data_IF_643644575507
#
_entry.id   IF_643644575507
#
_cell.length_a   1.000
_cell.length_b   1.000
_cell.length_c   1.000
_cell.angle_alpha   90.00
_cell.angle_beta   90.00
_cell.angle_gamma   90.00
#
_symmetry.space_group_name_H-M   'P 1'
#
loop_
_entity.id
_entity.type
_entity.pdbx_description
1 polymer ?
#
# COMPACT_ATOMS: atom_id res chain seq x y z
N UNK A 1 7.12 3.58 3.30
CA UNK A 1 6.83 4.37 4.35
C UNK A 1 6.78 3.28 5.88
N UNK A 2 5.49 2.73 5.82
CA UNK A 2 5.23 1.72 7.12
C UNK A 2 5.58 0.27 7.14
N UNK A 3 5.90 -0.25 6.01
CA UNK A 3 7.33 -0.82 5.59
C UNK A 3 8.35 -1.09 6.43
N UNK A 4 8.76 -0.45 6.22
CA UNK A 4 10.28 0.19 6.66
C UNK A 4 10.33 0.82 8.58
N UNK A 5 9.35 1.44 9.01
CA UNK A 5 9.32 1.88 10.35
C UNK A 5 7.63 2.20 10.92
N UNK A 6 7.81 2.73 11.82
CA UNK A 6 6.56 3.51 12.04
C UNK A 6 6.19 4.92 12.73
N UNK A 7 5.60 5.64 11.18
CA UNK A 7 5.55 6.64 11.22
C UNK A 7 4.21 7.18 12.14
N UNK A 8 4.59 8.78 12.98
CA UNK A 8 3.37 9.05 13.48
C UNK A 8 3.89 10.77 13.84
N UNK A 9 2.92 11.45 13.35
CA UNK A 9 2.76 13.09 13.17
C UNK A 9 3.25 13.68 15.01
N UNK A 10 4.15 14.10 14.89
CA UNK A 10 4.53 14.57 16.27
C UNK A 10 4.16 16.27 16.78
N UNK A 11 3.60 17.04 15.81
CA UNK A 11 3.62 18.12 15.76
C UNK A 11 2.64 18.53 14.70
N UNK A 12 1.61 19.37 14.51
CA UNK A 12 1.33 20.12 13.63
C UNK A 12 1.54 21.51 13.51
N UNK A 13 2.01 22.38 12.60
CA UNK A 13 2.55 23.52 12.72
C UNK A 13 1.51 24.45 11.91
N UNK A 14 1.08 25.37 12.14
CA UNK A 14 -0.05 26.27 11.47
C UNK A 14 1.13 26.95 10.33
N UNK A 15 0.23 27.41 9.21
CA UNK A 15 0.91 28.10 7.99
C UNK A 15 1.52 29.42 8.62
N UNK A 16 0.40 30.28 9.66
CA UNK A 16 1.10 31.87 9.49
C UNK A 16 2.34 31.60 10.61
N UNK A 17 2.89 29.75 11.05
CA UNK A 17 4.30 30.04 11.68
C UNK A 17 5.57 30.08 10.28
N UNK A 18 5.43 30.61 8.81
CA UNK A 18 6.16 30.73 8.13
C UNK A 18 5.98 31.84 7.31
N UNK A 19 7.71 32.15 6.59
CA UNK A 19 7.21 33.44 5.96
C UNK A 19 8.18 33.21 4.90
N UNK A 20 7.35 33.98 3.36
CA UNK A 20 6.08 34.09 3.09
C UNK A 20 4.92 33.10 3.86
N UNK A 21 3.59 33.26 4.56
CA UNK A 21 2.98 32.19 5.09
C UNK A 21 2.39 31.52 3.17
N UNK A 22 2.61 30.17 3.51
CA UNK A 22 1.89 29.25 2.10
C UNK A 22 0.59 28.84 2.80
N UNK A 23 0.34 28.19 1.35
CA UNK A 23 -1.77 28.20 1.78
C UNK A 23 -2.21 26.54 2.48
N UNK A 24 -1.35 26.29 3.17
CA UNK A 24 -1.34 25.00 3.48
C UNK A 24 -0.47 24.79 5.49
N UNK A 25 -1.44 24.38 6.08
CA UNK A 25 -0.75 24.00 6.93
C UNK A 25 0.51 22.76 7.06
N UNK A 26 1.57 22.58 7.60
CA UNK A 26 2.62 21.71 7.92
C UNK A 26 2.30 21.13 8.80
N UNK A 27 2.96 19.91 8.92
CA UNK A 27 3.20 18.63 10.14
C UNK A 27 4.93 18.19 10.33
N UNK A 28 4.93 17.72 11.35
CA UNK A 28 6.40 17.13 11.78
C UNK A 28 6.09 15.81 11.76
N UNK A 29 6.95 15.03 11.10
CA UNK A 29 6.63 13.44 11.30
C UNK A 29 7.72 12.88 11.62
N UNK A 30 7.84 11.90 12.72
CA UNK A 30 8.81 11.04 13.23
C UNK A 30 8.28 9.39 12.88
N UNK A 31 9.24 9.15 11.99
CA UNK A 31 9.57 7.81 11.52
C UNK A 31 10.78 7.08 12.26
N UNK A 32 10.27 5.74 13.20
CA UNK A 32 11.22 4.88 13.95
C UNK A 32 11.52 4.15 12.79
N UNK A 33 12.69 3.82 12.40
CA UNK A 33 12.98 2.81 11.60
C UNK A 33 13.03 1.57 12.01
N UNK A 34 12.41 0.30 11.55
CA UNK A 34 12.95 -1.13 11.98
C UNK A 34 14.15 -1.44 11.61
N UNK A 35 14.77 -2.57 12.48
CA UNK A 35 15.79 -2.99 11.66
C UNK A 35 16.03 -3.49 10.59
N UNK A 36 15.13 -4.23 10.60
CA UNK A 36 14.71 -5.64 9.31
C UNK A 36 13.33 -4.62 8.61
N UNK A 37 12.63 -4.88 7.21
CA UNK A 37 11.13 -3.98 7.32
C UNK A 37 10.56 -5.23 7.46
N UNK A 38 8.78 -4.89 7.41
CA UNK A 38 7.75 -5.99 7.76
C UNK A 38 7.82 -6.93 6.89
N UNK A 39 8.29 -6.74 5.50
CA UNK A 39 8.16 -7.36 4.27
C UNK A 39 9.57 -7.88 3.85
N UNK A 40 10.12 -9.18 3.63
CA UNK A 40 11.71 -9.79 3.54
C UNK A 40 11.49 -8.75 2.38
N UNK A 41 13.21 -8.96 1.88
CA UNK A 41 13.48 -8.00 0.92
C UNK A 41 13.21 -7.87 -0.79
N UNK A 42 13.39 -9.39 -0.94
CA UNK A 42 13.50 -10.00 -1.91
C UNK A 42 11.56 -10.16 -2.44
N UNK A 43 11.34 -9.93 -1.39
CA UNK A 43 9.44 -9.60 -1.54
C UNK A 43 9.23 -8.24 -2.08
N UNK A 44 9.98 -6.79 -1.67
CA UNK A 44 9.44 -5.99 -1.68
C UNK A 44 9.28 -5.20 -2.93
N UNK A 45 10.10 -5.76 -4.21
CA UNK A 45 9.81 -5.34 -5.68
C UNK A 45 8.17 -5.88 -6.08
N UNK A 46 7.94 -6.86 -5.17
CA UNK A 46 6.53 -7.65 -5.77
C UNK A 46 5.49 -6.73 -4.88
N UNK A 47 5.32 -6.70 -3.65
CA UNK A 47 5.18 -5.93 -2.55
C UNK A 47 4.58 -4.65 -3.33
N UNK A 48 5.19 -3.69 -4.00
CA UNK A 48 4.79 -2.38 -4.16
C UNK A 48 4.27 -2.99 -5.80
N UNK A 49 4.70 -3.66 -6.24
CA UNK A 49 3.93 -3.87 -7.23
C UNK A 49 2.30 -4.33 -6.88
N UNK A 50 2.21 -4.75 -6.24
CA UNK A 50 0.75 -4.80 -5.82
C UNK A 50 0.15 -3.80 -5.28
N UNK A 51 0.53 -3.07 -4.27
CA UNK A 51 0.20 -1.77 -3.68
C UNK A 51 0.06 -1.10 -4.73
N UNK A 52 0.62 -0.79 -5.94
CA UNK A 52 0.97 0.09 -7.14
C UNK A 52 -0.93 -0.27 -7.82
N UNK A 53 -0.95 -1.67 -8.06
CA UNK A 53 -2.19 -2.29 -8.57
C UNK A 53 -3.24 -1.65 -8.12
N UNK A 54 -3.34 -1.88 -6.66
CA UNK A 54 -4.35 -1.98 -5.93
C UNK A 54 -5.02 -0.26 -5.56
N UNK A 55 -3.95 0.04 -5.95
CA UNK A 55 -4.16 1.58 -5.43
C UNK A 55 -4.67 2.33 -6.49
N UNK A 56 -4.39 2.12 -8.12
CA UNK A 56 -3.76 2.75 -9.27
C UNK A 56 -5.63 3.29 -9.98
N UNK A 57 -6.58 2.52 -8.98
CA UNK A 57 -7.74 2.92 -9.35
C UNK A 57 -8.66 3.16 -8.03
N UNK A 58 -8.94 4.17 -7.60
CA UNK A 58 -9.22 5.02 -6.05
C UNK A 58 -10.56 4.07 -5.75
N UNK A 59 -11.46 4.17 -6.95
CA UNK A 59 -13.10 3.74 -6.92
C UNK A 59 -13.22 2.39 -7.05
N UNK A 60 -12.59 1.99 -7.72
CA UNK A 60 -12.90 0.17 -7.98
C UNK A 60 -12.65 -0.58 -6.46
N UNK A 61 -13.59 -1.50 -7.06
CA UNK A 61 -13.09 -2.90 -5.72
C UNK A 61 -11.72 -3.53 -6.12
N UNK A 62 -11.24 -3.96 -5.41
CA UNK A 62 -9.85 -4.37 -4.97
C UNK A 62 -9.77 -5.55 -6.59
N UNK A 63 -10.28 -6.15 -6.76
CA UNK A 63 -10.68 -7.28 -7.58
C UNK A 63 -10.13 -6.55 -9.56
N UNK A 64 -11.16 -5.49 -9.67
CA UNK A 64 -10.87 -4.71 -10.33
C UNK A 64 -9.90 -3.59 -10.86
N UNK A 65 -9.47 -3.42 -9.07
CA UNK A 65 -7.76 -2.87 -9.56
C UNK A 65 -6.68 -3.39 -9.84
N UNK A 66 -6.54 -4.85 -9.11
CA UNK A 66 -5.77 -5.47 -9.03
C UNK A 66 -5.74 -6.09 -10.65
N UNK A 67 -6.92 -6.62 -11.50
CA UNK A 67 -7.00 -7.14 -13.05
C UNK A 67 -5.95 -6.06 -13.68
N UNK A 68 -6.95 -4.72 -13.43
CA UNK A 68 -6.11 -3.43 -14.15
C UNK A 68 -4.80 -3.14 -14.24
N UNK A 69 -4.22 -3.35 -12.86
CA UNK A 69 -2.91 -2.33 -12.43
C UNK A 69 -1.68 -3.95 -12.97
N UNK A 70 -2.28 -5.43 -12.97
CA UNK A 70 -1.40 -6.48 -13.14
C UNK A 70 -1.52 -7.24 -14.31
N UNK A 71 -2.65 -6.28 -15.56
CA UNK A 71 -2.91 -7.04 -16.77
C UNK A 71 -3.09 -8.35 -16.32
N UNK A 72 -4.07 -8.79 -15.54
CA UNK A 72 -4.43 -9.97 -15.29
C UNK A 72 -5.86 -10.11 -15.65
N UNK A 73 -7.18 -11.60 -16.11
CA UNK A 73 -7.97 -11.59 -16.13
C UNK A 73 -8.84 -11.01 -14.33
N UNK A 74 -10.35 -10.24 -14.36
CA UNK A 74 -10.26 -10.27 -12.67
C UNK A 74 -11.45 -11.73 -12.03
N UNK A 75 -11.27 -12.71 -12.67
CA UNK A 75 -11.24 -13.80 -11.85
C UNK A 75 -9.74 -14.33 -11.67
N UNK A 76 -9.10 -13.97 -11.87
CA UNK A 76 -7.69 -14.24 -11.69
C UNK A 76 -7.33 -13.33 -10.86
N UNK A 77 -7.37 -12.22 -10.46
CA UNK A 77 -7.32 -11.47 -9.42
C UNK A 77 -8.23 -11.66 -8.61
N UNK A 78 -9.49 -12.07 -8.25
CA UNK A 78 -10.88 -12.78 -7.49
C UNK A 78 -10.04 -13.67 -6.80
N UNK A 79 -9.23 -14.96 -7.34
CA UNK A 79 -9.17 -15.99 -6.83
C UNK A 79 -7.66 -15.88 -6.10
N UNK A 80 -7.03 -15.24 -6.16
CA UNK A 80 -5.52 -14.34 -5.63
C UNK A 80 -6.18 -13.98 -4.25
N UNK A 81 -7.21 -12.98 -4.71
CA UNK A 81 -7.84 -12.26 -3.14
C UNK A 81 -8.50 -13.53 -2.13
N UNK A 82 -9.30 -14.24 -2.99
CA UNK A 82 -9.53 -15.54 -2.00
C UNK A 82 -8.85 -16.36 -1.46
N UNK A 83 -8.04 -16.41 -2.45
CA UNK A 83 -6.48 -17.46 -1.64
C UNK A 83 -5.95 -16.65 -0.31
N UNK A 84 -6.04 -15.13 -0.67
CA UNK A 84 -5.26 -14.75 0.50
C UNK A 84 -6.10 -13.91 1.96
N UNK A 85 -7.69 -14.85 1.37
CA UNK A 85 -8.93 -14.41 2.97
C UNK A 85 -9.03 -13.16 2.51
N UNK A 86 -9.05 -12.47 1.41
CA UNK A 86 -9.67 -11.14 1.21
C UNK A 86 -11.06 -10.65 0.74
N UNK A 87 -12.22 -10.40 0.85
CA UNK A 87 -12.99 -9.82 0.29
C UNK A 87 -12.71 -8.76 -1.22
N UNK A 88 -12.81 -9.49 -2.21
CA UNK A 88 -12.92 -9.27 -3.97
C UNK A 88 -13.40 -8.16 -3.92
N UNK A 89 -14.45 -7.60 -3.18
CA UNK A 89 -15.36 -6.30 -3.33
C UNK A 89 -14.93 -4.98 -2.78
N UNK A 90 -13.76 -5.49 -1.86
CA UNK A 90 -13.24 -4.00 -0.60
C UNK A 90 -12.07 -3.51 -1.24
N UNK A 91 -11.97 -2.47 -1.05
CA UNK A 91 -11.25 -1.06 -1.42
C UNK A 91 -10.01 -1.18 -0.92
N UNK A 92 -8.73 -0.76 -2.01
CA UNK A 92 -7.27 -1.19 -1.41
C UNK A 92 -7.07 -0.27 -0.17
N UNK A 93 -7.75 0.96 0.25
CA UNK A 93 -7.50 1.88 1.42
C UNK A 93 -7.76 0.90 2.86
N UNK A 94 -8.82 -0.08 2.11
CA UNK A 94 -9.43 -0.73 3.87
C UNK A 94 -8.51 -1.88 4.24
N UNK A 95 -7.58 -2.26 3.15
CA UNK A 95 -6.16 -3.42 3.58
C UNK A 95 -5.49 -2.93 4.40
N UNK A 96 -5.18 -3.76 6.06
CA UNK A 96 -4.19 -3.57 6.49
C UNK A 96 -2.68 -4.15 5.72
N UNK A 97 -1.58 -3.53 6.52
CA UNK A 97 -0.46 -4.46 5.79
C UNK A 97 -0.12 -5.71 6.04
N UNK A 98 -0.38 -6.19 6.99
CA UNK A 98 -0.63 -7.64 7.42
C UNK A 98 -1.66 -8.44 6.15
N UNK A 99 -2.87 -7.75 5.76
CA UNK A 99 -3.67 -8.37 4.70
C UNK A 99 -3.11 -8.10 3.39
N UNK A 100 -2.18 -7.18 3.16
CA UNK A 100 -1.48 -6.58 2.08
C UNK A 100 0.07 -7.96 2.38
N UNK A 101 0.47 -7.91 3.32
CA UNK A 101 1.70 -9.42 3.14
C UNK A 101 0.90 -10.31 2.71
N UNK A 102 0.14 -11.07 3.57
CA UNK A 102 -0.72 -12.27 2.73
C UNK A 102 -0.79 -12.36 1.38
N UNK A 103 -1.56 -11.29 0.87
CA UNK A 103 -1.79 -11.60 -0.66
C UNK A 103 -0.40 -11.99 -1.57
N UNK A 104 0.47 -10.92 -0.96
CA UNK A 104 2.26 -11.21 -1.17
C UNK A 104 2.75 -12.04 -1.02
N UNK A 105 2.27 -13.06 -0.38
CA UNK A 105 2.85 -14.80 -0.06
C UNK A 105 2.14 -15.74 -1.05
N UNK A 106 0.34 -15.06 -0.85
CA UNK A 106 -0.43 -16.11 -1.69
C UNK A 106 -0.10 -16.40 -2.86
N UNK A 107 0.29 -15.44 -3.99
CA UNK A 107 0.45 -15.37 -4.94
C UNK A 107 1.51 -15.60 -6.06
N UNK A 108 1.70 -16.16 -7.08
CA UNK A 108 2.47 -16.22 -7.79
C UNK A 108 3.04 -15.14 -8.73
N UNK A 109 2.98 -13.60 -8.00
CA UNK A 109 3.25 -12.91 -9.24
C UNK A 109 4.61 -13.10 -9.95
N UNK A 110 4.75 -12.63 -11.03
CA UNK A 110 6.63 -13.01 -11.19
C UNK A 110 6.89 -11.28 -10.87
N UNK A 111 8.23 -11.19 -10.10
CA UNK A 111 9.19 -9.99 -10.03
C UNK A 111 9.44 -9.83 -11.63
N UNK A 112 8.77 -9.24 -11.92
CA UNK A 112 10.03 -8.71 -13.29
C UNK A 112 10.83 -7.94 -13.11
N UNK A 113 11.88 -8.32 -14.05
CA UNK A 113 13.66 -7.66 -13.79
C UNK A 113 13.57 -6.40 -14.09
#
# INVERSE_FOLDING_TARGET
MQVYGSPRIVAKIPAGAFHPVPGVDSAILRVDIYDEPLIPREKLPRFFKLIKAGFGQKRKTLRNSLSAGLHIKTSEAETMLNLAEIDPMRRAETLSIEEWKRLCDSTNVPSQP
#
